data_IF_479935869344
#
_entry.id   IF_479935869344
#
_cell.length_a   1.000
_cell.length_b   1.000
_cell.length_c   1.000
_cell.angle_alpha   90.00
_cell.angle_beta   90.00
_cell.angle_gamma   90.00
#
_symmetry.space_group_name_H-M   'P 1'
#
loop_
_entity.id
_entity.type
_entity.pdbx_description
1 polymer ?
#
# COMPACT_ATOMS: atom_id res chain seq x y z
N UNK A 1 5.67 18.68 22.98
CA UNK A 1 5.85 18.84 21.50
C UNK A 1 4.63 18.49 20.82
N UNK A 2 4.07 19.28 20.32
CA UNK A 2 3.45 18.78 18.79
C UNK A 2 3.62 18.70 17.69
N UNK A 3 3.67 17.54 16.91
CA UNK A 3 4.08 17.57 15.46
C UNK A 3 3.02 17.55 14.79
N UNK A 4 3.11 18.58 14.23
CA UNK A 4 2.45 18.97 12.31
C UNK A 4 2.84 18.17 11.07
N UNK A 5 2.58 16.81 10.72
CA UNK A 5 2.63 16.46 9.25
C UNK A 5 1.46 16.77 8.39
N UNK A 6 1.82 17.32 7.38
CA UNK A 6 1.31 17.26 5.71
C UNK A 6 0.51 15.77 5.56
N UNK A 7 -0.26 15.40 5.30
CA UNK A 7 -1.27 14.06 5.19
C UNK A 7 0.27 13.16 4.35
N UNK A 8 0.60 13.43 3.01
CA UNK A 8 1.84 12.94 2.43
C UNK A 8 3.13 12.91 3.40
N UNK A 9 3.43 13.44 4.45
CA UNK A 9 4.47 13.05 5.08
C UNK A 9 4.16 11.98 5.70
N UNK A 10 2.73 12.00 6.48
CA UNK A 10 2.35 11.16 7.43
C UNK A 10 2.07 9.89 7.03
N UNK A 11 1.91 9.61 5.08
CA UNK A 11 1.60 8.23 4.51
C UNK A 11 3.27 7.69 4.45
N UNK A 12 4.15 8.54 3.88
CA UNK A 12 5.30 7.67 4.39
C UNK A 12 5.40 6.64 6.14
N UNK A 13 4.95 6.86 6.87
CA UNK A 13 4.67 6.10 8.19
C UNK A 13 3.95 4.78 8.02
N UNK A 14 3.02 4.54 7.08
CA UNK A 14 1.96 4.19 6.56
C UNK A 14 2.13 2.71 6.16
N UNK A 15 1.59 1.17 6.61
CA UNK A 15 1.83 0.29 5.61
C UNK A 15 0.44 -0.26 5.21
N UNK A 16 0.07 0.21 4.26
CA UNK A 16 -1.27 0.07 3.63
C UNK A 16 -1.88 -1.82 4.05
N UNK A 17 -2.73 -2.14 4.63
CA UNK A 17 -2.34 -3.71 5.01
C UNK A 17 -4.12 -4.18 4.70
N UNK A 18 -3.74 -5.35 3.72
CA UNK A 18 -5.32 -5.76 3.64
C UNK A 18 -4.60 -7.70 3.80
N UNK A 19 -5.29 -8.16 5.11
CA UNK A 19 -4.96 -9.39 5.31
C UNK A 19 -6.04 -10.41 5.82
N UNK A 20 -6.81 -9.98 5.65
CA UNK A 20 -8.58 -10.47 5.21
C UNK A 20 -8.43 -11.47 4.15
N UNK A 21 -8.57 -13.02 4.80
CA UNK A 21 -8.92 -14.27 4.17
C UNK A 21 -9.85 -14.05 3.01
N UNK A 22 -10.82 -13.32 2.83
CA UNK A 22 -11.77 -13.09 1.83
C UNK A 22 -11.36 -11.90 0.91
N UNK A 23 -10.19 -11.31 1.24
CA UNK A 23 -9.72 -10.69 0.03
C UNK A 23 -9.43 -10.96 -1.10
N UNK A 24 -10.46 -10.04 -2.08
CA UNK A 24 -10.47 -10.61 -3.55
C UNK A 24 -9.46 -9.89 -4.31
N UNK A 25 -9.22 -10.40 -5.78
CA UNK A 25 -7.82 -9.61 -6.50
C UNK A 25 -8.49 -8.36 -6.79
N UNK A 26 -9.87 -7.93 -7.16
CA UNK A 26 -10.11 -6.16 -7.27
C UNK A 26 -10.01 -5.45 -5.75
N UNK A 27 -10.04 -6.38 -4.45
CA UNK A 27 -9.55 -5.41 -3.56
C UNK A 27 -8.10 -5.46 -3.45
N UNK A 28 -7.33 -5.94 -3.61
CA UNK A 28 -5.85 -5.88 -4.09
C UNK A 28 -5.25 -5.17 -4.77
N UNK A 29 -5.85 -4.47 -6.00
CA UNK A 29 -5.87 -4.07 -7.37
C UNK A 29 -6.47 -3.02 -6.41
N UNK A 30 -7.26 -2.66 -6.51
CA UNK A 30 -8.07 -1.25 -5.33
C UNK A 30 -7.05 -0.49 -4.12
N UNK A 31 -6.93 -2.02 -3.63
CA UNK A 31 -5.86 -0.96 -2.27
C UNK A 31 -4.09 -0.77 -2.82
N UNK A 32 -3.32 -1.29 -3.83
CA UNK A 32 -2.30 -0.90 -4.61
C UNK A 32 -2.42 0.52 -5.63
N UNK A 33 -3.61 0.57 -6.15
CA UNK A 33 -3.77 2.12 -6.90
C UNK A 33 -4.01 3.16 -5.51
N UNK A 34 -4.51 3.16 -4.65
CA UNK A 34 -4.82 3.91 -3.32
C UNK A 34 -3.34 4.18 -2.93
N UNK A 35 -2.68 3.07 -2.51
CA UNK A 35 -1.39 3.11 -2.25
C UNK A 35 -0.60 4.35 -2.55
N UNK A 36 -0.47 3.83 -4.30
CA UNK A 36 0.43 4.26 -4.77
C UNK A 36 0.40 5.91 -4.99
N UNK A 37 -1.18 5.99 -4.74
CA UNK A 37 -1.39 7.52 -4.96
C UNK A 37 -1.25 8.44 -3.56
N UNK A 38 -1.80 7.81 -2.84
CA UNK A 38 -1.40 8.50 -1.58
C UNK A 38 0.37 8.19 -1.02
N UNK A 39 0.91 7.62 -1.87
CA UNK A 39 2.32 7.35 -1.88
C UNK A 39 2.72 6.77 -0.33
N UNK A 40 2.05 5.61 -0.14
CA UNK A 40 2.29 5.16 1.72
C UNK A 40 3.97 4.32 1.57
N UNK A 41 4.09 4.08 2.35
CA UNK A 41 5.76 3.28 2.68
C UNK A 41 5.69 1.79 1.75
N UNK A 42 4.29 1.20 2.55
CA UNK A 42 4.34 -0.13 1.50
C UNK A 42 2.94 -0.76 1.97
N UNK A 43 3.14 -1.67 1.21
CA UNK A 43 1.91 -3.00 1.15
C UNK A 43 1.76 -3.56 2.06
N UNK A 44 1.23 -3.68 2.99
CA UNK A 44 1.59 -5.46 3.85
C UNK A 44 0.00 -6.50 3.25
N UNK A 45 0.79 -7.71 2.60
CA UNK A 45 -0.65 -8.32 1.79
C UNK A 45 -0.25 -10.00 1.84
N UNK A 46 -1.57 -10.84 2.07
CA UNK A 46 -1.16 -11.99 1.96
C UNK A 46 0.03 -12.61 0.53
N UNK A 47 0.72 -13.42 0.76
CA UNK A 47 2.21 -13.77 -0.14
C UNK A 47 1.03 -14.23 -1.67
N UNK A 48 0.30 -15.07 -1.61
CA UNK A 48 -0.20 -15.22 -2.56
C UNK A 48 -0.61 -13.89 -3.78
N UNK A 49 -0.68 -12.90 -2.98
CA UNK A 49 -0.86 -11.86 -4.16
C UNK A 49 0.27 -11.08 -4.46
N UNK A 50 1.61 -10.89 -3.81
CA UNK A 50 2.78 -11.03 -3.82
C UNK A 50 3.44 -10.26 -5.48
N UNK A 51 3.01 -11.27 -6.62
CA UNK A 51 3.12 -11.06 -8.07
C UNK A 51 2.38 -10.14 -8.51
N UNK A 52 1.35 -9.88 -8.05
CA UNK A 52 0.47 -9.24 -8.68
C UNK A 52 0.64 -7.83 -8.45
N UNK A 53 1.06 -7.50 -6.56
CA UNK A 53 1.26 -6.39 -6.35
C UNK A 53 2.71 -5.62 -6.89
N UNK A 54 3.52 -6.54 -6.77
CA UNK A 54 5.03 -6.27 -7.58
C UNK A 54 4.86 -5.38 -8.75
N UNK A 55 4.21 -6.39 -9.32
CA UNK A 55 3.41 -6.08 -10.73
C UNK A 55 2.82 -4.22 -11.12
N UNK A 56 1.97 -4.48 -10.04
CA UNK A 56 1.41 -2.76 -10.23
C UNK A 56 2.12 -2.04 -9.52
N UNK A 57 2.96 -2.10 -8.34
CA UNK A 57 3.57 -1.19 -7.97
C UNK A 57 5.11 -1.12 -8.57
N UNK A 58 5.36 -1.70 -10.07
CA UNK A 58 6.45 -0.94 -10.64
C UNK A 58 6.79 0.18 -10.80
N UNK A 59 7.87 0.92 -10.04
CA UNK A 59 8.32 2.33 -10.62
C UNK A 59 7.85 2.48 -9.54
N UNK A 60 7.02 2.61 -8.87
CA UNK A 60 6.44 3.26 -7.81
C UNK A 60 7.58 2.85 -6.40
N UNK A 61 7.81 4.21 -5.66
CA UNK A 61 8.29 4.11 -4.44
C UNK A 61 7.85 3.86 -2.83
N UNK A 62 6.39 2.62 -3.60
CA UNK A 62 5.81 1.99 -2.10
C UNK A 62 6.40 0.91 -2.05
N UNK A 63 7.20 0.29 -1.02
CA UNK A 63 7.98 -1.21 -1.01
C UNK A 63 6.13 -2.13 -1.02
N UNK A 64 6.95 -3.15 -0.95
CA UNK A 64 6.07 -4.74 -1.23
C UNK A 64 7.04 -5.37 -0.30
#
# INVERSE_FOLDING_TARGET
MTVSLTTAELAKYIDATALKADTSEADVRRLVAESREAGVKSVCINPVWVPLVAAELAGSDVLT
#
